data_IF_357260289610
#
_entry.id   IF_357260289610
#
_cell.length_a   1.000
_cell.length_b   1.000
_cell.length_c   1.000
_cell.angle_alpha   90.00
_cell.angle_beta   90.00
_cell.angle_gamma   90.00
#
_symmetry.space_group_name_H-M   'P 1'
#
loop_
_entity.id
_entity.type
_entity.pdbx_description
1 polymer ?
#
# COMPACT_ATOMS: atom_id res chain seq x y z
N UNK A 1 -5.06 -24.23 0.42
CA UNK A 1 -6.51 -24.12 -0.02
C UNK A 1 -7.39 -24.53 1.23
N UNK A 2 -7.27 -25.54 2.34
CA UNK A 2 -8.02 -25.92 3.35
C UNK A 2 -8.74 -24.64 3.91
N UNK A 3 -7.89 -23.93 4.70
CA UNK A 3 -7.94 -22.24 5.20
C UNK A 3 -8.58 -21.26 4.77
N UNK A 4 -8.31 -21.46 3.39
CA UNK A 4 -9.30 -20.61 2.45
C UNK A 4 -10.80 -21.09 2.23
N UNK A 5 -11.09 -22.53 2.02
CA UNK A 5 -12.20 -23.23 1.90
C UNK A 5 -12.95 -23.21 3.02
N UNK A 6 -12.21 -22.93 4.81
CA UNK A 6 -12.74 -22.77 5.55
C UNK A 6 -13.29 -21.18 5.79
N UNK A 7 -12.83 -20.55 5.35
CA UNK A 7 -13.27 -18.85 5.75
C UNK A 7 -13.98 -18.50 4.73
N UNK A 8 -14.63 -19.40 3.72
CA UNK A 8 -15.29 -18.98 2.03
C UNK A 8 -16.95 -19.50 3.20
N UNK A 9 -16.54 -21.14 3.81
CA UNK A 9 -17.46 -21.37 4.26
C UNK A 9 -18.28 -20.80 5.78
N UNK A 10 -17.72 -20.19 6.60
CA UNK A 10 -17.25 -19.51 7.91
C UNK A 10 -18.11 -18.11 7.17
N UNK A 11 -17.80 -17.59 6.11
CA UNK A 11 -17.82 -15.86 6.34
C UNK A 11 -16.62 -15.29 7.10
N UNK A 12 -15.26 -15.88 7.54
CA UNK A 12 -14.31 -15.12 7.69
C UNK A 12 -13.73 -14.33 6.98
N UNK A 13 -13.22 -13.16 7.46
CA UNK A 13 -11.99 -12.47 6.83
C UNK A 13 -10.98 -12.73 6.51
N UNK A 14 -10.25 -12.63 5.17
CA UNK A 14 -9.19 -13.12 5.37
C UNK A 14 -8.14 -12.75 6.23
N UNK A 15 -8.18 -11.15 6.51
CA UNK A 15 -7.12 -10.80 6.99
C UNK A 15 -7.65 -10.54 8.43
N UNK A 16 -7.12 -10.59 9.97
CA UNK A 16 -7.19 -11.02 10.86
C UNK A 16 -5.60 -10.64 11.83
N UNK A 17 -6.09 -9.04 11.66
CA UNK A 17 -4.55 -8.27 12.04
C UNK A 17 -4.12 -8.63 13.39
N UNK A 18 -5.06 -9.23 14.57
CA UNK A 18 -4.59 -9.93 15.47
C UNK A 18 -4.01 -10.97 15.95
N UNK A 19 -4.73 -11.68 14.95
CA UNK A 19 -4.17 -13.58 15.16
C UNK A 19 -2.91 -12.93 14.63
N UNK A 20 -2.80 -12.10 13.02
CA UNK A 20 -1.53 -12.70 12.66
C UNK A 20 -0.21 -11.70 13.42
N UNK A 21 -0.67 -10.91 14.48
CA UNK A 21 0.42 -10.18 15.38
C UNK A 21 0.64 -11.10 16.66
N UNK A 22 -0.19 -11.92 17.10
CA UNK A 22 -0.29 -13.19 18.13
C UNK A 22 0.68 -14.54 17.37
N UNK A 23 0.75 -14.18 16.03
CA UNK A 23 1.70 -15.31 15.76
C UNK A 23 2.96 -15.01 15.57
N UNK A 24 3.24 -13.67 14.96
CA UNK A 24 4.43 -13.23 15.12
C UNK A 24 5.36 -13.10 15.75
N UNK A 25 4.33 -12.47 17.21
CA UNK A 25 5.04 -12.69 18.58
C UNK A 25 5.57 -14.02 18.86
N UNK A 26 4.62 -15.21 19.38
CA UNK A 26 5.43 -16.51 19.88
C UNK A 26 6.36 -17.27 18.51
N UNK A 27 6.27 -16.92 17.42
CA UNK A 27 7.43 -17.42 16.23
C UNK A 27 8.96 -16.10 16.68
N UNK A 28 8.67 -14.87 17.06
CA UNK A 28 9.68 -14.17 17.36
C UNK A 28 10.70 -14.21 18.60
N UNK A 29 9.83 -15.05 19.43
CA UNK A 29 9.89 -15.57 20.56
C UNK A 29 11.20 -16.83 20.75
N UNK A 30 11.18 -17.88 19.65
CA UNK A 30 12.25 -18.36 19.19
C UNK A 30 13.42 -18.22 18.56
N UNK A 31 13.75 -16.42 17.96
CA UNK A 31 14.99 -16.12 17.67
C UNK A 31 15.78 -16.23 18.97
N UNK A 32 17.20 -16.76 18.68
CA UNK A 32 18.40 -16.82 19.43
C UNK A 32 19.02 -15.38 19.73
N UNK A 33 19.01 -14.56 18.76
CA UNK A 33 19.51 -13.04 19.18
C UNK A 33 18.37 -12.24 18.22
N UNK A 34 18.53 -11.15 18.41
CA UNK A 34 18.26 -9.66 17.42
C UNK A 34 18.28 -9.85 16.23
N UNK A 35 19.39 -10.16 15.62
CA UNK A 35 19.29 -10.38 13.95
C UNK A 35 18.48 -11.55 13.70
N UNK A 36 18.66 -12.86 14.27
CA UNK A 36 17.59 -13.69 14.04
C UNK A 36 16.04 -13.45 13.94
N UNK A 37 15.36 -12.72 15.04
CA UNK A 37 14.17 -12.33 15.25
C UNK A 37 14.14 -11.53 14.17
N UNK A 38 14.08 -10.72 14.17
CA UNK A 38 14.23 -9.54 12.90
C UNK A 38 13.87 -10.57 11.60
N UNK A 39 15.16 -11.19 11.32
CA UNK A 39 14.64 -12.78 10.03
C UNK A 39 13.59 -12.68 10.31
N UNK A 40 13.26 -14.00 11.06
CA UNK A 40 11.95 -14.41 11.49
C UNK A 40 10.68 -13.48 11.12
N UNK A 41 10.48 -12.66 11.50
CA UNK A 41 9.77 -11.89 11.47
C UNK A 41 9.17 -11.25 10.31
N UNK A 42 10.08 -10.88 9.14
CA UNK A 42 10.51 -10.16 7.81
C UNK A 42 9.47 -11.70 7.24
N UNK A 43 10.71 -12.40 7.55
CA UNK A 43 10.20 -14.33 7.00
C UNK A 43 8.97 -14.19 6.84
N UNK A 44 8.25 -14.45 8.25
CA UNK A 44 7.07 -14.97 8.35
C UNK A 44 5.77 -13.53 7.90
N UNK A 45 5.62 -12.60 7.86
CA UNK A 45 5.08 -11.17 7.41
C UNK A 45 5.04 -11.49 5.94
N UNK A 46 6.20 -12.10 5.22
CA UNK A 46 6.43 -12.16 3.64
C UNK A 46 5.25 -13.71 3.80
N UNK A 47 5.66 -14.59 3.81
CA UNK A 47 4.46 -15.42 4.07
C UNK A 47 3.11 -15.30 4.46
N UNK A 48 3.16 -14.58 5.54
CA UNK A 48 1.18 -14.20 5.72
C UNK A 48 1.19 -13.69 4.53
N UNK A 49 1.68 -12.53 4.18
CA UNK A 49 1.45 -11.77 2.63
C UNK A 49 1.13 -13.06 1.53
N UNK A 50 1.89 -13.66 0.89
CA UNK A 50 1.45 -14.43 -0.13
C UNK A 50 0.68 -15.41 0.39
N UNK A 51 0.41 -15.88 1.70
CA UNK A 51 -0.96 -16.64 1.93
C UNK A 51 -2.59 -15.83 1.95
N UNK A 52 -2.62 -14.61 2.40
CA UNK A 52 -3.18 -13.96 2.19
C UNK A 52 -3.93 -13.66 0.33
N UNK A 53 -2.53 -13.42 -0.53
CA UNK A 53 -3.28 -12.72 -2.26
C UNK A 53 -3.54 -14.22 -2.10
N UNK A 54 -3.55 -15.59 -1.59
CA UNK A 54 -3.57 -16.84 -2.66
C UNK A 54 -4.70 -17.03 -1.83
N UNK A 55 -5.12 -16.74 -0.41
CA UNK A 55 -6.66 -17.26 -0.35
C UNK A 55 -7.53 -16.29 -0.92
N UNK A 56 -7.23 -15.28 -0.97
CA UNK A 56 -8.01 -13.73 -2.17
C UNK A 56 -8.41 -14.05 -3.21
N UNK A 57 -7.22 -14.61 -3.88
CA UNK A 57 -7.78 -15.05 -5.24
C UNK A 57 -8.87 -16.34 -5.84
N UNK A 58 -8.72 -17.25 -4.31
CA UNK A 58 -9.11 -18.39 -4.07
C UNK A 58 -11.05 -18.06 -4.03
N UNK A 59 -11.01 -16.73 -3.29
CA UNK A 59 -12.47 -16.02 -2.74
C UNK A 59 -12.79 -15.73 -4.38
N UNK A 60 -11.82 -15.34 -5.35
CA UNK A 60 -12.61 -14.33 -6.65
C UNK A 60 -12.94 -15.68 -7.42
N UNK A 61 -12.32 -16.84 -7.51
CA UNK A 61 -12.10 -17.83 -8.32
C UNK A 61 -13.71 -19.00 -8.35
N UNK A 62 -14.02 -18.65 -6.83
CA UNK A 62 -15.15 -19.41 -5.80
C UNK A 62 -16.03 -18.59 -5.99
N UNK A 63 -16.41 -17.35 -6.49
CA UNK A 63 -17.77 -16.85 -6.94
C UNK A 63 -17.88 -15.72 -5.69
N UNK A 64 -16.86 -15.26 -5.11
CA UNK A 64 -17.18 -14.74 -4.35
C UNK A 64 -17.60 -13.58 -4.66
N UNK A 65 -18.63 -12.68 -3.74
CA UNK A 65 -19.27 -11.93 -4.26
C UNK A 65 -18.25 -10.42 -4.96
N UNK A 66 -18.32 -10.03 -6.52
CA UNK A 66 -17.86 -9.34 -7.30
C UNK A 66 -18.02 -7.68 -6.57
N UNK A 67 -17.03 -7.26 -6.04
CA UNK A 67 -17.37 -5.78 -5.67
C UNK A 67 -17.74 -4.47 -6.75
N UNK A 68 -18.69 -5.14 -6.90
CA UNK A 68 -19.50 -4.32 -8.78
C UNK A 68 -20.14 -3.17 -8.15
N UNK A 69 -19.57 -2.54 -7.24
CA UNK A 69 -20.36 -1.21 -6.39
C UNK A 69 -19.35 -0.35 -7.32
N UNK A 70 -18.72 -0.47 -8.22
CA UNK A 70 -18.29 0.79 -9.00
C UNK A 70 -18.32 1.21 -10.41
N UNK A 71 -18.86 1.97 -11.00
CA UNK A 71 -19.34 2.50 -12.16
C UNK A 71 -18.21 2.32 -13.25
N UNK A 72 -18.12 2.02 -14.49
CA UNK A 72 -17.37 1.91 -15.03
C UNK A 72 -17.55 3.28 -15.95
N UNK A 73 -15.95 3.96 -16.22
CA UNK A 73 -15.77 5.07 -16.76
C UNK A 73 -15.08 5.37 -17.87
N UNK A 74 -15.65 5.94 -18.79
CA UNK A 74 -14.79 6.23 -19.97
C UNK A 74 -13.14 6.70 -19.69
N UNK A 75 -12.71 8.02 -18.84
CA UNK A 75 -12.48 8.95 -18.09
C UNK A 75 -12.24 9.03 -16.83
N UNK A 76 -11.45 8.87 -16.61
CA UNK A 76 -11.07 9.34 -14.73
C UNK A 76 -11.33 11.16 -14.72
N UNK A 77 -12.30 11.22 -13.60
CA UNK A 77 -12.46 12.45 -13.43
C UNK A 77 -11.70 13.28 -12.62
N UNK A 78 -10.37 13.65 -13.11
CA UNK A 78 -9.38 14.32 -12.67
C UNK A 78 -8.99 15.81 -12.10
N UNK A 79 -9.95 16.34 -13.18
CA UNK A 79 -9.89 17.93 -13.01
C UNK A 79 -10.38 18.90 -11.97
N UNK A 80 -9.28 19.13 -11.28
CA UNK A 80 -10.06 20.02 -10.02
C UNK A 80 -10.59 19.31 -9.05
N UNK A 81 -10.21 18.08 -9.28
CA UNK A 81 -9.63 17.05 -7.84
C UNK A 81 -9.00 17.25 -6.63
N UNK A 82 -9.52 17.10 -5.37
CA UNK A 82 -8.68 16.89 -4.13
C UNK A 82 -7.63 15.44 -4.34
N UNK A 83 -6.55 15.85 -4.03
CA UNK A 83 -5.39 14.36 -4.00
C UNK A 83 -4.83 14.65 -2.48
N UNK A 84 -4.51 13.80 -2.14
CA UNK A 84 -3.93 13.19 -0.97
C UNK A 84 -2.72 12.71 -1.20
N UNK A 85 -1.13 13.18 -0.70
CA UNK A 85 -0.36 11.92 -1.08
C UNK A 85 0.65 11.98 0.61
N UNK A 86 1.42 10.66 0.36
CA UNK A 86 1.92 10.15 1.77
C UNK A 86 3.68 11.40 1.67
N UNK A 87 3.69 11.79 2.67
CA UNK A 87 4.88 12.60 2.65
C UNK A 87 5.10 13.35 2.84
N UNK A 88 6.44 14.83 1.87
CA UNK A 88 6.52 15.95 1.46
C UNK A 88 6.77 16.32 0.23
N UNK A 89 6.57 17.84 0.12
CA UNK A 89 6.41 18.35 -1.41
C UNK A 89 8.03 18.08 -1.65
N UNK A 90 8.25 17.23 -3.04
CA UNK A 90 9.54 16.56 -3.23
C UNK A 90 9.39 15.26 -2.99
N UNK A 91 9.01 14.63 -2.59
CA UNK A 91 8.92 13.21 -2.81
C UNK A 91 7.84 12.54 -3.62
N UNK A 92 8.97 11.21 -3.61
CA UNK A 92 7.98 10.32 -5.09
C UNK A 92 6.87 10.33 -5.09
N UNK A 93 5.40 10.28 -3.80
CA UNK A 93 4.38 10.06 -4.44
C UNK A 93 4.25 11.59 -4.26
N UNK A 94 4.51 12.70 -4.45
CA UNK A 94 4.23 14.26 -4.74
C UNK A 94 4.70 14.17 -6.45
N UNK A 95 5.83 13.45 -6.80
CA UNK A 95 6.19 13.50 -7.70
C UNK A 95 5.18 12.78 -8.90
N UNK A 96 4.72 11.72 -8.78
CA UNK A 96 4.16 10.71 -8.94
C UNK A 96 2.14 11.67 -9.16
N UNK A 97 2.11 12.37 -8.33
CA UNK A 97 0.73 12.54 -8.49
C UNK A 97 1.07 13.96 -9.30
N UNK A 98 2.09 14.92 -9.73
CA UNK A 98 2.55 15.50 -10.22
C UNK A 98 2.41 15.30 -12.12
N UNK A 99 2.57 13.98 -12.47
CA UNK A 99 2.64 13.62 -13.44
C UNK A 99 1.46 12.86 -13.95
N UNK A 100 0.79 12.48 -13.25
CA UNK A 100 -0.90 11.90 -13.36
C UNK A 100 -1.74 12.98 -13.31
N UNK A 101 -1.65 13.72 -12.79
CA UNK A 101 -2.96 14.98 -12.50
C UNK A 101 -2.49 16.07 -12.85
N UNK A 102 -3.41 16.61 -13.70
CA UNK A 102 -3.02 18.47 -14.42
C UNK A 102 -2.86 19.14 -13.54
N UNK A 103 -2.30 20.79 -13.91
CA UNK A 103 -2.27 21.59 -12.59
C UNK A 103 -3.74 22.18 -11.66
N UNK A 104 -4.74 21.53 -12.29
CA UNK A 104 -6.21 22.02 -11.58
C UNK A 104 -6.78 21.58 -10.60
N UNK A 105 -5.41 20.60 -10.01
CA UNK A 105 -5.68 19.73 -8.83
C UNK A 105 -5.67 20.44 -7.50
N UNK A 106 -6.20 20.55 -6.50
CA UNK A 106 -5.64 20.89 -5.11
C UNK A 106 -5.16 19.56 -4.48
N UNK A 107 -3.78 19.90 -3.89
CA UNK A 107 -3.40 18.45 -3.12
C UNK A 107 -2.92 19.14 -1.61
N UNK A 108 -2.83 18.44 -1.11
CA UNK A 108 -2.15 18.07 0.46
C UNK A 108 -1.85 17.26 0.84
N UNK A 109 -0.71 17.08 1.42
CA UNK A 109 0.27 16.18 2.09
C UNK A 109 -0.21 15.38 3.60
N UNK A 110 -0.13 14.04 3.74
CA UNK A 110 -0.08 13.44 5.44
C UNK A 110 1.30 12.54 5.36
N UNK A 111 1.34 12.44 6.64
CA UNK A 111 2.20 12.19 7.42
C UNK A 111 2.13 10.18 7.22
N UNK A 112 1.14 9.47 6.87
CA UNK A 112 1.11 8.05 6.90
C UNK A 112 0.26 7.75 6.04
N UNK A 113 0.31 6.74 5.03
CA UNK A 113 -0.20 5.95 4.59
C UNK A 113 -2.04 5.67 4.94
N UNK A 114 -2.04 5.56 6.30
CA UNK A 114 -3.33 5.02 6.73
C UNK A 114 -4.02 6.63 6.48
N UNK A 115 -3.55 7.85 7.22
CA UNK A 115 -4.03 9.01 6.79
C UNK A 115 -4.74 9.31 5.83
N UNK A 116 -3.90 8.37 4.53
CA UNK A 116 -4.51 9.03 3.17
C UNK A 116 -5.77 8.02 3.04
N UNK A 117 -5.58 7.57 3.39
CA UNK A 117 -6.84 6.35 3.09
C UNK A 117 -8.19 7.27 3.50
N UNK A 118 -7.92 7.24 5.13
CA UNK A 118 -8.99 8.33 6.27
C UNK A 118 -9.10 9.48 5.45
N UNK A 119 -8.70 9.83 4.39
CA UNK A 119 -9.14 11.47 4.40
C UNK A 119 -9.80 11.09 3.02
N UNK A 120 -9.80 10.10 1.91
CA UNK A 120 -10.69 9.96 1.29
C UNK A 120 -12.14 8.83 1.70
N UNK A 121 -12.59 8.33 2.81
CA UNK A 121 -13.36 7.68 3.98
C UNK A 121 -14.26 9.17 4.41
N UNK A 122 -12.85 10.29 4.65
CA UNK A 122 -13.79 11.26 5.19
C UNK A 122 -14.36 12.06 3.91
N UNK A 123 -14.00 11.89 2.56
CA UNK A 123 -14.34 12.60 1.69
C UNK A 123 -13.74 14.02 1.88
N UNK A 124 -12.73 14.06 2.23
CA UNK A 124 -11.70 15.33 2.61
C UNK A 124 -10.31 15.27 0.92
N UNK A 125 -10.35 14.20 0.59
CA UNK A 125 -9.66 13.73 -0.97
C UNK A 125 -11.11 13.08 -2.09
N UNK A 126 -10.29 13.22 -2.87
CA UNK A 126 -11.23 12.37 -3.96
C UNK A 126 -10.12 11.39 -4.44
N UNK A 127 -9.30 11.67 -4.33
CA UNK A 127 -7.72 10.72 -4.79
C UNK A 127 -6.99 10.61 -3.79
N UNK A 128 -6.02 9.09 -3.53
CA UNK A 128 -4.74 9.36 -3.07
C UNK A 128 -3.59 8.47 -3.75
N UNK A 129 -2.34 9.20 -3.30
CA UNK A 129 -1.76 8.95 -4.32
C UNK A 129 -0.38 7.96 -3.47
N UNK A 130 -0.24 6.82 -3.04
CA UNK A 130 0.21 6.01 -2.19
C UNK A 130 1.60 4.64 -3.19
N UNK A 131 2.60 4.57 -2.60
CA UNK A 131 3.66 3.23 -3.72
C UNK A 131 3.24 2.34 -3.48
N UNK A 132 3.04 1.35 -4.58
CA UNK A 132 2.57 0.24 -4.18
C UNK A 132 3.73 -1.00 -4.17
N UNK A 133 4.84 -0.55 -5.38
CA UNK A 133 6.00 -1.48 -5.48
C UNK A 133 6.95 -0.26 -5.73
N UNK A 134 8.60 -0.64 -5.28
CA UNK A 134 10.24 -0.08 -5.87
C UNK A 134 10.65 -1.05 -6.57
N UNK A 135 10.80 -1.00 -7.15
CA UNK A 135 12.13 -2.02 -8.39
C UNK A 135 12.98 -2.43 -7.63
N UNK A 136 13.64 -2.10 -6.73
CA UNK A 136 14.88 -2.53 -6.08
C UNK A 136 14.53 -3.19 -4.47
N UNK A 137 13.63 -2.06 -3.40
CA UNK A 137 13.15 -2.72 -2.35
C UNK A 137 12.10 -3.60 -1.98
N UNK A 138 11.26 -3.50 -3.83
CA UNK A 138 10.06 -4.64 -3.71
C UNK A 138 9.08 -4.06 -3.12
N UNK A 139 8.06 -5.40 -3.14
CA UNK A 139 6.72 -4.65 -2.83
C UNK A 139 6.30 -3.96 -1.51
N UNK A 140 5.13 -2.97 -1.33
CA UNK A 140 5.09 -2.29 0.09
C UNK A 140 4.01 -2.77 0.69
N UNK A 141 4.10 -3.41 1.34
CA UNK A 141 3.00 -4.78 2.34
C UNK A 141 2.22 -4.62 2.78
N UNK A 142 2.50 -2.95 3.70
CA UNK A 142 1.87 -2.59 4.49
C UNK A 142 0.41 -1.34 3.51
N UNK A 143 0.51 -0.94 2.33
CA UNK A 143 -0.12 -0.57 2.07
C UNK A 143 -1.50 -1.99 0.97
N UNK A 144 -0.54 -3.30 0.88
CA UNK A 144 -1.81 -3.97 0.59
C UNK A 144 -2.67 -4.03 2.02
N UNK A 145 -1.83 -4.28 3.19
CA UNK A 145 -3.37 -4.41 3.83
C UNK A 145 -3.76 -3.41 3.98
N UNK A 146 -3.55 -2.20 4.06
CA UNK A 146 -3.96 -1.03 3.80
C UNK A 146 -5.87 -1.02 2.59
N UNK A 147 -5.53 -1.63 1.57
CA UNK A 147 -6.35 -1.93 0.23
C UNK A 147 -7.20 -3.15 0.79
N UNK A 148 -7.37 -3.81 1.91
CA UNK A 148 -7.74 -4.51 2.15
C UNK A 148 -8.92 -4.20 3.09
N UNK A 149 -8.03 -3.27 3.98
CA UNK A 149 -8.77 -2.60 5.29
C UNK A 149 -9.98 -1.18 5.07
N UNK A 150 -9.40 -0.38 4.05
CA UNK A 150 -10.38 0.32 3.15
C UNK A 150 -11.09 -0.07 2.01
N UNK A 151 -12.54 -0.07 1.46
CA UNK A 151 -12.95 -0.42 0.83
C UNK A 151 -12.56 0.86 -0.65
N UNK A 152 -11.55 0.85 -1.26
CA UNK A 152 -10.85 1.77 -2.16
C UNK A 152 -10.76 1.20 -3.13
N UNK A 153 -10.58 1.94 -4.37
CA UNK A 153 -10.52 1.29 -5.62
C UNK A 153 -8.98 1.64 -6.01
N UNK A 154 -8.26 1.27 -6.51
CA UNK A 154 -7.16 1.25 -7.69
C UNK A 154 -7.52 2.11 -8.92
N UNK A 155 -7.47 3.16 -9.53
CA UNK A 155 -8.09 3.56 -10.91
C UNK A 155 -6.96 4.39 -11.44
N UNK A 156 -5.54 3.97 -10.91
CA UNK A 156 -4.70 4.35 -12.37
C UNK A 156 -3.27 4.24 -11.56
N UNK A 157 -2.13 3.83 -12.13
CA UNK A 157 -0.78 3.89 -11.85
C UNK A 157 -0.13 4.86 -12.27
N UNK A 158 1.40 5.40 -11.84
CA UNK A 158 2.29 6.02 -11.84
C UNK A 158 3.55 5.60 -12.11
N UNK A 159 4.26 5.39 -12.80
CA UNK A 159 5.75 4.43 -12.66
C UNK A 159 6.82 6.14 -12.57
N UNK A 160 7.59 6.06 -11.62
CA UNK A 160 8.49 6.49 -11.57
C UNK A 160 10.20 6.64 -11.15
N UNK A 161 11.01 6.98 -11.95
CA UNK A 161 12.62 6.54 -12.12
C UNK A 161 12.82 7.28 -11.23
N UNK A 162 13.47 6.30 -10.29
CA UNK A 162 14.17 6.75 -8.68
C UNK A 162 15.38 7.44 -9.47
N UNK A 163 16.18 8.34 -9.18
CA UNK A 163 17.31 8.84 -9.81
C UNK A 163 18.40 9.42 -8.35
N UNK A 164 18.83 8.53 -7.96
CA UNK A 164 19.95 9.20 -6.72
C UNK A 164 20.85 10.33 -7.09
N UNK A 165 21.58 10.93 -6.56
CA UNK A 165 22.23 12.18 -6.74
C UNK A 165 23.19 12.26 -5.96
N UNK A 166 24.41 12.57 -5.71
CA UNK A 166 25.22 12.78 -4.76
C UNK A 166 25.42 14.58 -4.66
N UNK A 167 24.79 15.30 -3.21
CA UNK A 167 24.87 16.21 -3.13
C UNK A 167 25.88 16.68 -1.86
N UNK A 168 26.67 17.99 -2.18
CA UNK A 168 27.11 18.28 -1.03
C UNK A 168 27.37 19.85 -1.34
N UNK A 169 27.95 20.55 -0.22
CA UNK A 169 27.86 21.82 0.01
C UNK A 169 29.01 22.59 -1.19
N UNK A 170 28.12 23.79 -1.57
CA UNK A 170 29.54 23.73 -2.40
C UNK A 170 30.73 24.58 -1.97
N UNK A 171 31.94 23.71 -2.75
CA UNK A 171 33.31 23.43 -1.77
C UNK A 171 34.26 24.35 -3.06
N UNK A 172 34.93 25.33 -2.86
CA UNK A 172 36.00 25.81 -4.13
C UNK A 172 36.92 24.57 -3.80
N UNK A 173 37.63 24.48 -4.91
CA UNK A 173 38.58 23.58 -5.44
C UNK A 173 39.86 24.71 -5.28
N UNK A 174 40.86 25.25 -4.52
CA UNK A 174 41.53 25.95 -5.11
C UNK A 174 42.68 24.59 -4.70
N UNK A 175 42.95 24.47 -6.11
CA UNK A 175 44.68 23.65 -6.96
C UNK A 175 45.55 24.35 -6.64
#
# INVERSE_FOLDING_TARGET
>A
AEVAQYKIETGKAVFDAERERQKLEKLTGEGTNAFNTKGIQELFQQIMSISRKRQYQLLTENGGEEMTDYTQVDHLPTHGRRVVFQGVEGAYSFGAMKEFFDDTITSFHVDTWKEAMEAITRGEADYAVLPIENSTAGIVSDIYDLLVEYPHYIVGEQELPVEHVLMALPVSYTH
#
